data_IF_921166550813
#
_entry.id   IF_921166550813
#
_cell.length_a   1.000
_cell.length_b   1.000
_cell.length_c   1.000
_cell.angle_alpha   90.00
_cell.angle_beta   90.00
_cell.angle_gamma   90.00
#
_symmetry.space_group_name_H-M   'P 1'
#
loop_
_entity.id
_entity.type
_entity.pdbx_description
1 polymer ?
#
# COMPACT_ATOMS: atom_id res chain seq x y z
N UNK A 1 -8.95 1.36 -21.25
CA UNK A 1 -7.40 0.86 -21.13
C UNK A 1 -7.36 0.33 -19.75
N UNK A 2 -7.08 -1.10 -19.34
CA UNK A 2 -7.22 -1.37 -18.30
C UNK A 2 -6.16 -1.09 -17.23
N UNK A 3 -5.90 0.40 -16.50
CA UNK A 3 -5.18 1.12 -15.38
C UNK A 3 -4.63 -0.02 -14.90
N UNK A 4 -3.51 0.31 -14.92
CA UNK A 4 -2.47 -0.51 -14.04
C UNK A 4 -2.48 -0.08 -12.43
N UNK A 5 -2.65 -1.19 -11.61
CA UNK A 5 -2.95 -0.26 -10.23
C UNK A 5 -1.18 -0.91 -9.70
N UNK A 6 -1.15 0.19 -8.87
CA UNK A 6 0.20 -0.07 -8.13
C UNK A 6 -0.16 -0.57 -6.78
N UNK A 7 0.80 -1.41 -6.79
CA UNK A 7 0.78 -2.42 -5.22
C UNK A 7 0.33 -1.55 -3.69
N UNK A 8 1.32 -0.88 -3.80
CA UNK A 8 1.44 0.06 -2.72
C UNK A 8 -0.03 1.31 -2.42
N UNK A 9 -0.87 1.33 -3.98
CA UNK A 9 -2.01 2.35 -3.49
C UNK A 9 -2.68 1.36 -2.53
N UNK A 10 -2.33 -0.05 -2.72
CA UNK A 10 -4.10 -0.79 -2.21
C UNK A 10 -3.91 -0.29 -0.81
N UNK A 11 -3.25 -0.10 -0.26
CA UNK A 11 -2.97 0.77 1.75
C UNK A 11 -4.03 1.97 1.40
N UNK A 12 -3.35 2.95 1.00
CA UNK A 12 -3.83 4.48 0.66
C UNK A 12 -5.39 4.44 0.11
N UNK A 13 -5.49 3.48 -0.56
CA UNK A 13 -6.99 3.29 -1.28
C UNK A 13 -8.13 2.82 -0.31
N UNK A 14 -7.91 1.97 0.41
CA UNK A 14 -8.65 1.22 2.01
C UNK A 14 -8.84 2.34 3.33
N UNK A 15 -7.40 3.51 2.92
CA UNK A 15 -7.38 4.57 4.11
C UNK A 15 -8.83 5.74 3.56
N UNK A 16 -8.06 5.56 2.23
CA UNK A 16 -8.79 7.01 1.70
C UNK A 16 -8.93 6.84 0.16
N UNK A 17 -9.90 6.34 -0.81
CA UNK A 17 -9.82 6.33 -2.10
C UNK A 17 -9.60 7.38 -2.86
N UNK A 18 -10.00 8.55 -2.44
CA UNK A 18 -9.61 9.93 -3.00
C UNK A 18 -8.52 10.20 -2.87
N UNK A 19 -6.99 9.52 -1.35
CA UNK A 19 -6.02 9.87 -1.72
C UNK A 19 -5.00 9.50 -2.89
N UNK A 20 -5.40 8.79 -3.80
CA UNK A 20 -5.05 7.98 -4.97
C UNK A 20 -4.65 9.33 -5.90
N UNK A 21 -5.89 9.63 -5.75
CA UNK A 21 -6.66 10.81 -7.14
C UNK A 21 -5.16 12.01 -6.82
N UNK A 22 -4.92 11.87 -5.91
CA UNK A 22 -4.33 13.99 -5.38
C UNK A 22 -2.69 12.97 -5.64
N UNK A 23 -2.34 11.77 -4.85
CA UNK A 23 -1.50 10.87 -5.61
C UNK A 23 -0.56 11.05 -6.91
N UNK A 24 -1.50 10.89 -7.63
CA UNK A 24 -1.18 11.10 -9.16
C UNK A 24 -1.10 12.44 -9.41
N UNK A 25 -1.91 13.17 -9.18
CA UNK A 25 -1.69 15.35 -8.82
C UNK A 25 -0.56 15.70 -8.62
N UNK A 26 0.07 15.29 -7.46
CA UNK A 26 0.78 16.15 -6.30
C UNK A 26 2.13 15.21 -6.18
N UNK A 27 1.86 14.05 -6.76
CA UNK A 27 3.24 13.14 -6.30
C UNK A 27 4.31 12.65 -6.81
N UNK A 28 4.73 14.01 -8.24
CA UNK A 28 5.79 14.15 -9.10
C UNK A 28 6.10 16.04 -8.12
N UNK A 29 5.66 16.10 -7.12
CA UNK A 29 5.52 17.74 -6.53
C UNK A 29 6.36 17.42 -5.18
N UNK A 30 7.07 18.31 -4.77
CA UNK A 30 8.28 17.87 -3.28
C UNK A 30 7.61 17.44 -2.56
N UNK A 31 8.08 16.36 -2.10
CA UNK A 31 7.74 15.43 -1.56
C UNK A 31 7.74 15.64 0.17
N UNK A 32 8.41 16.69 0.42
CA UNK A 32 8.36 17.45 1.69
C UNK A 32 6.87 18.33 1.86
N UNK A 33 6.62 18.91 1.12
CA UNK A 33 4.95 19.57 1.05
C UNK A 33 3.86 18.36 1.66
N UNK A 34 3.89 17.51 0.83
CA UNK A 34 2.72 16.35 1.19
C UNK A 34 3.42 14.81 1.50
N UNK A 35 4.31 14.66 1.87
CA UNK A 35 4.49 13.79 3.17
C UNK A 35 4.28 14.25 4.78
N UNK A 36 3.68 13.00 5.30
CA UNK A 36 3.15 13.31 6.45
C UNK A 36 4.96 12.63 7.23
N UNK A 37 5.39 12.91 8.30
CA UNK A 37 6.34 12.27 9.58
C UNK A 37 6.28 10.74 9.01
N UNK A 38 5.33 10.15 8.96
CA UNK A 38 4.52 8.66 9.29
C UNK A 38 5.30 8.19 7.79
N UNK A 39 4.80 8.90 6.48
CA UNK A 39 5.20 8.22 5.13
C UNK A 39 6.87 8.21 5.21
N UNK A 40 7.34 9.47 5.36
CA UNK A 40 8.79 9.45 5.49
C UNK A 40 9.54 8.73 6.13
N UNK A 41 8.93 8.56 7.49
CA UNK A 41 9.21 7.05 8.16
C UNK A 41 9.57 5.92 7.34
N UNK A 42 8.23 6.10 6.62
CA UNK A 42 8.06 4.56 6.34
C UNK A 42 8.93 4.40 5.45
N UNK A 43 9.44 5.07 4.15
CA UNK A 43 10.23 5.05 3.24
C UNK A 43 11.72 4.85 3.28
N UNK A 44 11.83 5.31 4.60
CA UNK A 44 13.33 5.47 5.04
C UNK A 44 13.55 3.73 5.80
N UNK A 45 12.17 3.08 6.09
CA UNK A 45 12.20 1.85 6.33
C UNK A 45 12.65 0.66 5.46
N UNK A 46 12.58 1.44 4.30
CA UNK A 46 12.89 0.38 3.00
C UNK A 46 14.23 0.84 2.65
N UNK A 47 15.04 1.43 3.00
CA UNK A 47 16.09 2.11 2.29
C UNK A 47 17.26 1.17 1.95
N UNK A 48 17.21 0.40 3.36
CA UNK A 48 18.40 -1.10 3.26
C UNK A 48 18.09 -2.32 1.94
N UNK A 49 16.71 -2.50 1.84
CA UNK A 49 16.21 -3.11 1.17
C UNK A 49 16.30 -2.67 -0.57
N UNK A 50 16.02 -1.14 -0.72
CA UNK A 50 16.39 -0.91 -2.30
C UNK A 50 17.64 -0.18 -2.37
N UNK A 51 18.55 -0.03 -1.63
CA UNK A 51 20.06 -0.09 -1.78
C UNK A 51 20.72 -1.17 -1.66
N UNK A 52 20.13 -2.67 -2.09
CA UNK A 52 20.23 -4.00 -1.70
C UNK A 52 21.79 -3.82 -0.85
N UNK A 53 21.37 -3.27 0.31
CA UNK A 53 22.56 -3.66 1.62
C UNK A 53 21.90 -4.41 2.43
N UNK A 54 20.69 -4.97 2.42
CA UNK A 54 20.16 -5.93 3.37
C UNK A 54 20.76 -7.47 3.58
N UNK A 55 21.50 -7.67 2.11
CA UNK A 55 22.06 -9.04 2.74
C UNK A 55 23.15 -9.34 1.12
N UNK A 56 23.88 -10.28 1.34
CA UNK A 56 25.00 -10.77 0.62
C UNK A 56 24.67 -12.19 -0.11
N UNK A 57 23.81 -12.49 0.68
CA UNK A 57 23.22 -13.89 0.31
C UNK A 57 22.57 -13.99 -0.98
N UNK A 58 23.17 -14.65 -1.83
CA UNK A 58 22.47 -14.80 -3.30
C UNK A 58 21.18 -14.98 -3.24
N UNK A 59 20.83 -16.02 -2.22
CA UNK A 59 19.47 -16.90 -2.31
C UNK A 59 18.56 -15.76 -1.91
N UNK A 60 18.86 -14.30 -1.78
CA UNK A 60 17.50 -13.41 -1.07
C UNK A 60 18.01 -12.20 -2.43
N UNK A 61 16.43 -11.76 -2.73
CA UNK A 61 16.53 -11.17 -3.68
C UNK A 61 15.77 -9.76 -2.77
N UNK A 62 16.11 -9.00 -3.23
CA UNK A 62 15.42 -7.11 -2.51
C UNK A 62 15.43 -6.34 -3.94
N UNK A 63 13.68 -5.66 -3.67
CA UNK A 63 13.27 -4.80 -4.13
C UNK A 63 12.88 -5.33 -5.78
N UNK A 64 12.65 -5.89 -5.59
CA UNK A 64 12.33 -6.47 -7.25
C UNK A 64 11.50 -6.10 -7.77
N UNK A 65 11.53 -5.70 -8.56
CA UNK A 65 9.93 -5.01 -9.64
C UNK A 65 9.54 -6.46 -9.75
N UNK A 66 7.93 -6.46 -9.59
CA UNK A 66 7.33 -7.35 -9.91
C UNK A 66 5.54 -6.90 -10.87
N UNK A 67 5.01 -7.63 -11.33
CA UNK A 67 4.01 -7.18 -12.52
C UNK A 67 3.05 -8.55 -12.45
N UNK A 68 1.34 -8.22 -12.21
CA UNK A 68 0.93 -9.40 -12.32
C UNK A 68 -0.46 -9.04 -13.63
N UNK A 69 0.14 -9.76 -14.37
CA UNK A 69 -1.17 -9.88 -15.71
C UNK A 69 -2.27 -10.12 -15.15
N UNK A 70 -3.03 -10.70 -14.36
CA UNK A 70 -3.76 -11.45 -14.32
C UNK A 70 -4.53 -10.36 -13.16
N UNK A 71 -4.32 -9.77 -12.64
CA UNK A 71 -4.75 -8.74 -11.40
C UNK A 71 -4.68 -6.77 -11.99
N UNK A 72 -3.39 -7.04 -13.18
CA UNK A 72 -2.75 -5.83 -13.73
C UNK A 72 -2.44 -5.03 -12.61
N UNK A 73 -1.61 -5.41 -11.97
CA UNK A 73 -0.74 -5.28 -10.87
C UNK A 73 0.81 -4.72 -11.13
N UNK A 74 1.35 -3.76 -10.68
CA UNK A 74 2.94 -3.12 -10.64
C UNK A 74 3.06 -2.99 -9.59
N UNK A 75 4.30 -3.23 -9.01
CA UNK A 75 5.14 -2.78 -7.89
C UNK A 75 6.25 -3.47 -7.64
N UNK A 76 6.64 -3.28 -6.35
CA UNK A 76 7.79 -3.64 -6.09
C UNK A 76 7.87 -4.78 -4.67
N UNK A 77 8.73 -5.94 -4.79
CA UNK A 77 8.81 -6.53 -3.32
C UNK A 77 9.87 -5.67 -2.38
N UNK A 78 10.25 -6.47 -1.19
CA UNK A 78 10.57 -6.11 -0.20
C UNK A 78 11.76 -7.22 -0.56
N UNK A 79 11.22 -8.08 -0.12
CA UNK A 79 12.54 -9.27 -0.18
C UNK A 79 12.01 -10.97 -0.19
N UNK A 80 12.53 -11.27 -0.69
CA UNK A 80 12.25 -12.60 -1.20
C UNK A 80 13.07 -13.54 -1.15
N UNK A 81 13.74 -15.02 -0.28
CA UNK A 81 14.10 -15.47 0.05
C UNK A 81 13.62 -17.10 -0.66
N UNK A 82 14.50 -17.30 -2.02
CA UNK A 82 14.57 -18.07 -2.74
C UNK A 82 14.51 -19.72 -1.82
N UNK A 83 15.68 -19.81 -0.94
CA UNK A 83 15.69 -21.02 0.04
C UNK A 83 14.53 -21.78 0.23
N UNK A 84 13.76 -20.38 1.05
CA UNK A 84 12.57 -20.65 1.98
C UNK A 84 11.68 -20.56 1.27
N UNK A 85 11.28 -19.94 -0.19
CA UNK A 85 10.28 -19.62 -0.73
C UNK A 85 9.80 -18.87 -0.25
N UNK A 86 10.21 -17.64 0.81
CA UNK A 86 9.10 -16.72 1.54
C UNK A 86 9.37 -15.38 1.22
N UNK A 87 8.37 -15.14 0.54
CA UNK A 87 7.69 -13.81 0.25
C UNK A 87 7.97 -12.95 2.12
N UNK A 88 8.55 -11.86 1.84
CA UNK A 88 8.31 -10.93 3.20
C UNK A 88 8.30 -9.51 3.04
N UNK A 89 7.17 -9.11 3.17
CA UNK A 89 6.91 -7.26 3.36
C UNK A 89 7.19 -6.76 4.66
N UNK A 90 7.86 -5.35 4.73
CA UNK A 90 8.26 -4.56 5.92
C UNK A 90 7.34 -3.48 5.82
N UNK A 91 7.47 -3.51 7.52
CA UNK A 91 6.59 -2.25 7.98
C UNK A 91 7.46 -1.89 9.34
N UNK A 92 7.81 -0.58 9.50
CA UNK A 92 8.43 -0.13 10.58
C UNK A 92 7.80 -0.46 11.41
N UNK A 93 6.65 -0.07 11.84
CA UNK A 93 6.11 -0.50 13.15
C UNK A 93 4.58 -1.16 12.84
N UNK A 94 4.28 -2.01 13.74
CA UNK A 94 2.89 -3.28 13.38
C UNK A 94 2.44 -2.92 14.80
N UNK A 95 1.30 -2.31 15.25
CA UNK A 95 0.59 -2.24 16.22
C UNK A 95 -0.86 -3.15 16.01
N UNK A 96 -0.82 -3.54 14.79
CA UNK A 96 -1.78 -4.93 14.76
C UNK A 96 -1.89 -4.75 13.01
N UNK A 97 -2.25 -6.31 12.72
CA UNK A 97 -1.97 -6.37 11.13
C UNK A 97 -3.53 -5.79 10.71
N UNK A 98 -3.08 -4.95 9.62
CA UNK A 98 -4.61 -4.51 8.66
C UNK A 98 -4.67 -5.43 7.37
N UNK A 99 -6.15 -5.51 6.84
CA UNK A 99 -5.83 -5.97 6.01
C UNK A 99 -5.40 -5.43 4.68
N UNK A 100 -5.29 -4.41 4.34
CA UNK A 100 -3.99 -3.68 3.76
C UNK A 100 -2.84 -3.97 3.57
N UNK A 101 -2.21 -4.20 4.71
CA UNK A 101 -1.18 -4.86 4.63
C UNK A 101 -1.06 -6.46 3.89
N UNK A 102 -1.88 -7.02 4.35
CA UNK A 102 -2.14 -8.77 3.91
C UNK A 102 -2.52 -8.13 2.42
N UNK A 103 -3.18 -7.41 1.53
CA UNK A 103 -3.46 -6.86 0.49
C UNK A 103 -2.53 -6.92 -0.25
N UNK A 104 -1.56 -6.26 0.16
CA UNK A 104 -0.02 -5.97 -0.61
C UNK A 104 0.57 -6.91 -0.21
N UNK A 105 0.64 -7.53 0.29
CA UNK A 105 1.27 -8.90 0.40
C UNK A 105 0.95 -9.99 -1.04
N UNK A 106 -0.67 -10.20 -0.97
CA UNK A 106 -1.06 -10.83 -1.86
C UNK A 106 -0.60 -10.32 -2.86
N UNK A 107 -1.25 -9.01 -3.69
CA UNK A 107 -0.89 -8.57 -5.05
C UNK A 107 0.90 -8.65 -5.15
N UNK A 108 1.68 -8.77 -4.33
CA UNK A 108 3.20 -9.10 -4.34
C UNK A 108 3.57 -10.63 -4.63
N UNK A 109 2.74 -11.56 -3.82
CA UNK A 109 2.31 -12.69 -3.87
C UNK A 109 1.84 -13.51 -5.40
N UNK A 110 1.31 -12.53 -5.82
CA UNK A 110 0.60 -13.16 -7.16
C UNK A 110 1.82 -12.88 -8.51
N UNK A 111 2.07 -11.34 -8.11
CA UNK A 111 2.50 -10.56 -9.54
C UNK A 111 4.02 -12.04 -9.48
N UNK A 112 4.69 -12.26 -8.15
CA UNK A 112 6.08 -12.92 -7.86
C UNK A 112 5.75 -14.10 -8.24
N UNK A 113 4.30 -15.19 -8.34
CA UNK A 113 3.90 -16.31 -8.76
C UNK A 113 4.42 -16.29 -10.34
N UNK A 114 3.36 -15.42 -11.00
CA UNK A 114 2.90 -15.34 -12.48
C UNK A 114 4.39 -14.99 -13.04
N UNK A 115 5.91 -14.25 -12.64
CA UNK A 115 7.15 -14.30 -13.10
C UNK A 115 7.74 -15.60 -12.95
N UNK A 116 7.33 -16.65 -12.19
CA UNK A 116 7.31 -18.19 -12.26
C UNK A 116 8.54 -18.50 -10.76
N UNK A 117 7.87 -17.77 -9.73
CA UNK A 117 9.25 -17.74 -8.43
C UNK A 117 7.90 -18.67 -7.49
N UNK A 118 8.38 -19.43 -7.02
CA UNK A 118 7.55 -20.39 -5.83
C UNK A 118 7.57 -19.63 -4.54
N UNK A 119 6.33 -19.32 -4.44
CA UNK A 119 6.12 -18.78 -2.96
C UNK A 119 5.41 -19.80 -2.15
N UNK A 120 5.59 -20.40 -1.14
CA UNK A 120 4.75 -20.93 -0.22
C UNK A 120 4.52 -20.47 1.34
N UNK A 121 5.49 -19.87 1.74
CA UNK A 121 5.27 -18.54 2.76
C UNK A 121 5.18 -17.21 3.12
N UNK A 122 4.49 -16.78 3.25
CA UNK A 122 4.28 -14.95 3.16
C UNK A 122 4.35 -14.38 4.58
N UNK A 123 5.33 -13.86 4.89
CA UNK A 123 5.53 -12.99 6.16
C UNK A 123 5.40 -11.21 6.33
N UNK A 124 4.97 -10.53 7.86
CA UNK A 124 4.55 -9.53 7.60
C UNK A 124 5.90 -8.92 8.54
N UNK A 125 7.28 -8.09 8.16
CA UNK A 125 7.75 -8.13 9.86
C UNK A 125 7.80 -6.40 9.85
N UNK A 126 7.82 -6.61 11.27
CA UNK A 126 7.98 -4.93 12.20
C UNK A 126 9.14 -5.10 12.39
N UNK A 127 10.06 -3.17 12.04
CA UNK A 127 11.47 -3.71 12.52
C UNK A 127 11.44 -3.14 13.46
N UNK A 128 10.59 -2.10 14.16
CA UNK A 128 10.78 -1.40 15.34
C UNK A 128 10.77 -2.49 16.53
N UNK A 129 10.33 -3.37 16.30
CA UNK A 129 10.61 -4.70 17.65
C UNK A 129 10.58 -6.32 17.00
N UNK A 130 11.24 -6.38 15.81
CA UNK A 130 11.91 -7.40 15.36
C UNK A 130 10.66 -8.53 15.02
N UNK A 131 9.23 -8.42 15.14
CA UNK A 131 7.83 -9.06 15.06
C UNK A 131 7.81 -9.84 13.74
N UNK A 132 7.21 -10.99 14.15
CA UNK A 132 7.33 -11.54 12.35
C UNK A 132 5.26 -12.03 12.33
N UNK A 133 4.61 -11.78 11.67
CA UNK A 133 3.25 -12.19 11.27
C UNK A 133 3.51 -13.38 10.00
N UNK A 134 2.96 -14.46 10.33
CA UNK A 134 2.89 -15.47 8.98
C UNK A 134 1.32 -14.92 8.68
N UNK A 135 1.26 -14.79 7.60
CA UNK A 135 0.38 -14.57 7.09
C UNK A 135 -0.14 -16.07 5.98
N UNK A 136 -1.43 -16.23 5.74
CA UNK A 136 -1.95 -17.56 4.96
C UNK A 136 -1.76 -17.34 3.78
N UNK A 137 -1.56 -18.38 3.34
CA UNK A 137 -1.63 -18.36 1.21
C UNK A 137 -2.87 -17.72 0.90
N UNK A 138 -3.21 -17.18 -0.24
CA UNK A 138 -4.51 -16.91 -0.71
C UNK A 138 -5.16 -17.78 -0.85
N UNK A 139 -4.86 -19.52 -0.73
CA UNK A 139 -5.55 -20.19 -1.35
C UNK A 139 -5.87 -20.96 0.04
N UNK A 140 -5.34 -20.63 1.54
CA UNK A 140 -5.66 -21.02 2.73
C UNK A 140 -6.36 -20.26 3.50
N UNK A 141 -6.83 -19.41 2.83
CA UNK A 141 -7.68 -17.73 3.29
C UNK A 141 -8.74 -17.35 2.15
N UNK A 142 -9.69 -18.00 2.02
CA UNK A 142 -10.24 -17.83 1.04
C UNK A 142 -10.92 -16.53 1.18
N UNK A 143 -11.58 -16.29 2.67
CA UNK A 143 -12.47 -14.86 2.75
C UNK A 143 -11.31 -14.01 2.13
N UNK A 144 -10.07 -13.73 2.80
CA UNK A 144 -9.03 -12.92 2.80
C UNK A 144 -8.71 -12.40 1.12
N UNK A 145 -9.00 -13.89 0.47
CA UNK A 145 -8.29 -13.90 -1.08
C UNK A 145 -9.68 -13.07 -1.65
N UNK A 146 -10.94 -13.58 -1.22
CA UNK A 146 -12.28 -13.19 -1.81
C UNK A 146 -12.57 -11.08 -1.56
N UNK A 147 -11.81 -10.64 -0.76
CA UNK A 147 -11.83 -9.21 -0.62
C UNK A 147 -10.52 -8.82 -0.98
N UNK A 148 -9.37 -9.23 -1.67
CA UNK A 148 -8.84 -8.80 -1.80
C UNK A 148 -9.32 -8.46 -3.89
N UNK A 149 -9.61 -9.44 -4.22
CA UNK A 149 -10.37 -9.56 -5.46
C UNK A 149 -11.73 -8.42 -5.47
N UNK A 150 -12.08 -8.39 -4.76
CA UNK A 150 -13.33 -7.67 -4.39
C UNK A 150 -12.88 -5.75 -4.42
N UNK A 151 -11.49 -5.59 -3.62
CA UNK A 151 -10.89 -4.32 -3.49
C UNK A 151 -10.32 -4.02 -4.77
N UNK A 152 -9.60 -4.88 -5.67
CA UNK A 152 -9.28 -4.70 -6.87
C UNK A 152 -9.98 -4.48 -7.76
N UNK A 153 -11.59 -4.86 -7.81
CA UNK A 153 -12.24 -4.27 -8.55
C UNK A 153 -13.10 -2.94 -8.44
N UNK A 154 -13.12 -3.08 -6.98
CA UNK A 154 -13.40 -1.91 -6.60
C UNK A 154 -12.53 -0.19 -7.22
N UNK A 155 -11.45 -0.91 -7.22
CA UNK A 155 -10.44 0.24 -7.41
C UNK A 155 -10.38 0.48 -9.10
N UNK A 156 -10.83 -0.21 -9.75
CA UNK A 156 -11.09 -0.07 -11.41
C UNK A 156 -12.31 0.43 -11.65
N UNK A 157 -12.95 0.29 -10.61
CA UNK A 157 -14.69 0.87 -11.09
C UNK A 157 -14.80 2.02 -10.34
N UNK A 158 -13.87 3.04 -9.44
CA UNK A 158 -13.57 4.18 -8.46
C UNK A 158 -13.73 5.28 -9.31
N UNK A 159 -15.17 5.61 -8.73
CA UNK A 159 -15.49 7.18 -9.36
C UNK A 159 -15.13 8.47 -8.12
N UNK A 160 -14.00 9.46 -8.36
CA UNK A 160 -14.07 9.96 -7.38
C UNK A 160 -15.14 11.28 -7.33
N UNK A 161 -16.12 11.41 -8.10
CA UNK A 161 -17.14 12.27 -8.55
C UNK A 161 -18.03 11.65 -7.58
N UNK A 162 -18.43 10.34 -7.61
CA UNK A 162 -19.10 9.79 -6.73
C UNK A 162 -19.22 9.17 -5.24
N UNK A 163 -17.30 9.43 -4.99
CA UNK A 163 -17.05 9.51 -3.59
C UNK A 163 -17.27 10.41 -2.73
N UNK A 164 -17.72 9.87 -1.64
CA UNK A 164 -17.88 11.05 0.02
C UNK A 164 -16.96 9.86 1.20
N UNK A 165 -16.22 10.68 1.25
CA UNK A 165 -15.56 10.63 2.93
C UNK A 165 -16.75 10.50 4.04
N UNK A 166 -17.17 9.06 4.57
CA UNK A 166 -17.78 9.09 5.99
C UNK A 166 -17.01 9.18 7.05
N UNK A 167 -15.77 8.75 7.34
CA UNK A 167 -15.08 9.09 8.38
C UNK A 167 -14.02 10.27 8.77
N UNK A 168 -14.46 10.76 9.20
CA UNK A 168 -13.67 12.25 9.43
C UNK A 168 -12.41 12.14 10.61
N UNK A 169 -12.01 11.23 10.88
CA UNK A 169 -10.72 10.67 11.72
C UNK A 169 -9.93 9.84 10.63
N UNK A 170 -10.21 9.86 9.21
CA UNK A 170 -9.66 9.92 8.43
C UNK A 170 -9.28 10.73 7.77
N UNK A 171 -10.23 12.16 7.69
CA UNK A 171 -10.20 13.06 6.99
C UNK A 171 -8.91 14.26 7.71
N UNK A 172 -8.91 14.11 9.13
CA UNK A 172 -7.99 14.90 9.74
C UNK A 172 -6.75 14.09 9.93
N UNK A 173 -6.49 13.22 9.24
CA UNK A 173 -4.64 12.31 9.42
C UNK A 173 -4.75 12.48 8.02
N UNK A 174 -5.44 12.81 6.98
CA UNK A 174 -5.57 12.84 5.38
C UNK A 174 -4.26 14.23 4.70
N UNK A 175 -3.43 13.65 4.50
CA UNK A 175 -2.11 15.04 3.73
C UNK A 175 -2.94 15.57 2.76
N UNK A 176 -3.70 15.30 2.03
CA UNK A 176 -4.47 16.14 1.00
C UNK A 176 -5.95 17.06 1.35
N UNK A 177 -5.92 16.81 2.97
CA UNK A 177 -7.01 17.49 3.74
C UNK A 177 -7.49 18.61 2.82
N UNK A 178 -6.75 19.61 3.20
CA UNK A 178 -6.56 20.95 2.66
C UNK A 178 -6.77 20.69 0.54
N UNK A 179 -6.64 20.30 0.30
CA UNK A 179 -7.07 20.00 -1.12
C UNK A 179 -7.95 19.53 -1.71
N UNK A 180 -8.65 18.58 -0.67
CA UNK A 180 -9.61 17.97 -1.10
C UNK A 180 -11.57 18.77 -0.38
N UNK A 181 -12.06 19.61 -1.65
CA UNK A 181 -13.15 20.19 -1.04
C UNK A 181 -14.58 19.62 -0.87
N UNK A 182 -14.58 17.95 -0.36
CA UNK A 182 -15.42 17.32 0.32
C UNK A 182 -15.08 16.77 1.65
N UNK A 183 -13.53 17.39 2.09
CA UNK A 183 -13.13 17.05 3.46
C UNK A 183 -14.32 17.05 4.55
N UNK A 184 -14.54 16.07 5.44
CA UNK A 184 -15.43 16.42 5.99
C UNK A 184 -14.82 16.82 7.36
N UNK A 185 -13.20 17.86 7.67
CA UNK A 185 -12.52 18.65 8.26
C UNK A 185 -12.11 19.75 7.69
N UNK A 186 -13.26 20.25 6.69
CA UNK A 186 -13.41 21.42 6.26
C UNK A 186 -13.70 22.29 8.09
N UNK A 187 -12.48 22.61 8.97
CA UNK A 187 -12.73 23.67 9.70
C UNK A 187 -12.89 24.79 9.38
N UNK A 188 -13.53 25.78 10.09
CA UNK A 188 -14.44 27.10 10.06
C UNK A 188 -13.91 28.29 8.80
N UNK A 189 -12.94 27.63 7.72
CA UNK A 189 -12.82 28.35 6.81
C UNK A 189 -14.29 28.47 5.64
N UNK A 190 -15.29 27.66 6.13
CA UNK A 190 -16.44 27.58 5.45
C UNK A 190 -17.45 28.76 5.88
N UNK A 191 -17.44 28.99 7.49
CA UNK A 191 -17.81 29.97 7.97
C UNK A 191 -17.53 31.04 7.77
N UNK A 192 -16.21 31.58 7.15
CA UNK A 192 -15.25 32.74 7.06
C UNK A 192 -15.82 32.79 5.81
N UNK A 193 -15.99 32.01 4.80
CA UNK A 193 -16.22 32.72 3.20
C UNK A 193 -17.80 33.50 2.86
N UNK A 194 -18.47 32.84 3.78
CA UNK A 194 -20.20 32.93 3.82
C UNK A 194 -20.38 34.51 4.13
N UNK A 195 -19.48 35.88 4.48
CA UNK A 195 -19.83 36.78 4.36
C UNK A 195 -19.18 37.64 3.68
N UNK A 196 -18.52 37.85 2.30
CA UNK A 196 -18.63 38.39 1.37
C UNK A 196 -19.45 38.79 0.58
#
# INVERSE_FOLDING_TARGET
>A
MDDIIIISNLNDFIFCPASIYFHKLYGSQDNLTYQSSYQINGSKAHESVDNSSYSTKKSIITALDVYSDKYKLSGKIDIYDMEKQLLIERKKHISKIYDGYVFQLYAQYYALTEMGYAVQKLEIRSLDDNKKYKINLPDEDLLMKNWFEELIDTMRSFDLNEFYQSNIEKCKKCIYEDAYDRSLNMGDWYVKCKWF
#
